data_IF_760164606499
#
_entry.id   IF_760164606499
#
_cell.length_a   1.000
_cell.length_b   1.000
_cell.length_c   1.000
_cell.angle_alpha   90.00
_cell.angle_beta   90.00
_cell.angle_gamma   90.00
#
_symmetry.space_group_name_H-M   'P 1'
#
loop_
_entity.id
_entity.type
_entity.pdbx_description
1 polymer ?
#
# COMPACT_ATOMS: atom_id res chain seq x y z
N UNK A 1 16.96 21.20 28.03
CA UNK A 1 15.14 21.39 27.35
C UNK A 1 14.86 19.94 27.41
N UNK A 2 14.00 19.88 28.71
CA UNK A 2 13.54 18.80 28.64
C UNK A 2 12.77 18.40 27.78
N UNK A 3 12.28 17.61 27.11
CA UNK A 3 10.61 16.92 27.21
C UNK A 3 9.72 16.35 27.43
N UNK A 4 9.34 16.43 28.11
CA UNK A 4 7.95 15.83 28.91
C UNK A 4 6.79 15.84 27.65
N UNK A 5 6.36 14.99 27.33
CA UNK A 5 6.17 13.43 27.40
C UNK A 5 6.10 13.16 26.54
N UNK A 6 7.24 12.15 26.39
CA UNK A 6 8.12 10.59 25.39
C UNK A 6 7.44 10.36 24.23
N UNK A 7 6.91 11.41 23.34
CA UNK A 7 6.78 11.47 21.84
C UNK A 7 7.02 12.79 21.40
N UNK A 8 8.41 12.35 20.50
CA UNK A 8 9.49 13.21 19.21
C UNK A 8 8.57 12.78 17.63
N UNK A 9 7.38 13.31 17.26
CA UNK A 9 6.91 12.73 16.15
C UNK A 9 7.86 13.03 15.15
N UNK A 10 8.23 13.92 15.07
CA UNK A 10 9.46 14.62 13.70
C UNK A 10 10.61 13.22 13.83
N UNK A 11 11.22 12.95 14.49
CA UNK A 11 12.06 12.42 14.76
C UNK A 11 11.46 10.47 14.44
N UNK A 12 10.17 10.48 14.64
CA UNK A 12 9.63 9.04 14.63
C UNK A 12 9.65 8.73 13.18
N UNK A 13 8.97 9.93 12.72
CA UNK A 13 8.81 10.07 11.01
C UNK A 13 9.61 10.12 9.96
N UNK A 14 10.58 11.05 10.71
CA UNK A 14 11.70 10.73 9.99
C UNK A 14 12.37 9.12 9.83
N UNK A 15 12.51 8.36 11.79
CA UNK A 15 13.27 7.34 11.76
C UNK A 15 12.16 6.13 10.61
N UNK A 16 11.19 6.64 10.64
CA UNK A 16 10.05 5.66 9.67
C UNK A 16 10.63 6.07 8.23
N UNK A 17 10.56 6.91 7.98
CA UNK A 17 11.05 6.60 6.50
C UNK A 17 12.30 6.38 5.99
N UNK A 18 13.10 6.50 6.80
CA UNK A 18 14.37 5.96 6.32
C UNK A 18 14.37 4.48 6.46
N UNK A 19 13.89 4.05 7.78
CA UNK A 19 13.71 2.51 7.77
C UNK A 19 12.69 1.72 6.66
N UNK A 20 11.52 2.41 6.39
CA UNK A 20 10.56 1.71 5.50
C UNK A 20 11.47 1.71 3.94
N UNK A 21 12.37 3.16 3.47
CA UNK A 21 13.30 3.07 2.54
C UNK A 21 14.46 2.30 2.11
N UNK A 22 15.21 1.68 3.20
CA UNK A 22 16.04 0.86 3.61
C UNK A 22 15.35 -0.39 3.08
N UNK A 23 14.08 -0.63 3.62
CA UNK A 23 13.78 -2.20 3.60
C UNK A 23 13.24 -2.23 1.87
N UNK A 24 12.78 -1.16 1.13
CA UNK A 24 12.54 -1.24 -0.23
C UNK A 24 13.94 -1.53 -0.91
N UNK A 25 14.72 -0.73 -0.56
CA UNK A 25 15.52 -1.29 -1.23
C UNK A 25 16.83 -2.49 -1.08
N UNK A 26 16.63 -3.10 0.16
CA UNK A 26 16.76 -4.67 0.33
C UNK A 26 15.92 -5.49 -0.84
N UNK A 27 14.58 -5.11 -0.73
CA UNK A 27 13.37 -6.02 -1.73
C UNK A 27 13.86 -5.45 -3.14
N UNK A 28 13.91 -4.19 -3.46
CA UNK A 28 14.63 -3.57 -5.20
C UNK A 28 15.50 -4.84 -5.14
N UNK A 29 16.78 -4.90 -4.30
CA UNK A 29 18.07 -5.52 -5.00
C UNK A 29 17.95 -7.20 -4.82
N UNK A 30 16.78 -7.87 -4.42
CA UNK A 30 16.67 -9.19 -4.28
C UNK A 30 15.05 -8.71 -5.72
N UNK A 31 14.91 -7.96 -6.05
CA UNK A 31 14.01 -8.48 -7.55
C UNK A 31 12.18 -8.76 -6.79
N UNK A 32 12.36 -8.44 -5.28
CA UNK A 32 10.99 -8.92 -4.78
C UNK A 32 9.69 -7.90 -4.97
N UNK A 33 8.84 -8.29 -5.79
CA UNK A 33 7.31 -7.63 -5.80
C UNK A 33 7.07 -6.99 -4.54
N UNK A 34 7.56 -7.58 -2.96
CA UNK A 34 6.97 -7.62 -2.08
C UNK A 34 5.89 -8.32 -1.22
N UNK A 35 5.12 -8.25 -1.34
CA UNK A 35 3.89 -9.28 -0.91
C UNK A 35 3.53 -9.56 0.49
N UNK A 36 3.76 -8.16 1.24
CA UNK A 36 3.66 -7.36 2.56
C UNK A 36 2.39 -6.54 2.89
N UNK A 37 1.94 -6.60 4.06
CA UNK A 37 1.59 -5.15 4.29
C UNK A 37 2.47 -4.24 5.17
N UNK A 38 2.34 -3.34 5.04
CA UNK A 38 3.92 -2.26 5.42
C UNK A 38 2.56 -0.85 6.22
N UNK A 39 3.18 -1.75 7.67
CA UNK A 39 1.98 -1.13 8.61
C UNK A 39 2.92 -0.58 9.87
N UNK A 40 3.36 0.71 10.22
CA UNK A 40 3.37 1.32 11.30
C UNK A 40 2.60 1.64 12.58
N UNK A 41 2.44 0.61 13.24
CA UNK A 41 1.76 0.69 14.90
C UNK A 41 2.63 1.92 15.76
N UNK A 42 1.57 2.78 15.86
CA UNK A 42 2.53 4.11 17.07
C UNK A 42 1.61 3.53 18.25
N UNK A 43 2.47 3.30 19.78
CA UNK A 43 1.68 2.81 20.61
C UNK A 43 1.91 4.18 21.21
N UNK A 44 1.51 5.46 21.74
CA UNK A 44 1.91 6.34 22.34
C UNK A 44 1.33 6.43 23.21
N UNK A 45 1.50 7.11 24.68
CA UNK A 45 1.37 7.15 26.10
C UNK A 45 0.05 8.02 26.16
N UNK A 46 -1.10 7.82 27.18
CA UNK A 46 -2.03 8.33 27.02
C UNK A 46 -1.70 10.10 27.57
N UNK A 47 -1.10 10.20 27.83
CA UNK A 47 -0.56 11.80 28.01
C UNK A 47 0.41 12.45 26.64
N UNK A 48 0.78 11.72 25.95
CA UNK A 48 1.35 12.09 24.39
C UNK A 48 0.99 12.84 23.70
N UNK A 49 1.52 13.90 23.70
CA UNK A 49 1.17 14.63 22.32
C UNK A 49 1.57 15.37 21.59
N UNK A 50 1.71 15.71 19.98
CA UNK A 50 2.65 16.41 18.99
C UNK A 50 2.84 18.12 19.75
N UNK A 51 3.36 18.48 19.88
CA UNK A 51 4.08 20.04 20.42
C UNK A 51 3.52 20.90 19.11
N UNK A 52 2.97 21.91 19.14
CA UNK A 52 2.69 23.05 18.37
C UNK A 52 3.46 23.31 17.43
N UNK A 53 4.43 24.05 18.38
CA UNK A 53 5.49 23.89 17.36
C UNK A 53 6.08 23.24 16.44
N UNK A 54 5.89 21.54 16.33
CA UNK A 54 6.03 20.76 15.28
C UNK A 54 4.64 19.95 14.92
N UNK A 55 3.92 20.39 15.02
CA UNK A 55 2.66 20.12 14.48
C UNK A 55 2.38 20.25 12.61
N UNK A 56 2.80 21.90 12.04
CA UNK A 56 2.06 21.64 10.97
C UNK A 56 3.38 21.45 10.26
N UNK A 57 4.98 21.09 10.79
CA UNK A 57 5.86 20.68 10.20
C UNK A 57 5.36 19.41 9.88
N UNK A 58 5.06 18.64 11.28
CA UNK A 58 4.14 17.11 10.92
C UNK A 58 2.98 16.32 9.88
N UNK A 59 2.23 17.70 10.27
CA UNK A 59 1.30 17.19 9.30
C UNK A 59 2.04 17.14 7.52
N UNK A 60 2.73 17.99 7.08
CA UNK A 60 3.21 18.42 5.89
C UNK A 60 4.17 17.27 5.20
N UNK A 61 4.56 16.90 6.56
CA UNK A 61 5.87 15.61 6.38
C UNK A 61 4.79 14.62 6.32
N UNK A 62 3.90 14.13 6.53
CA UNK A 62 2.80 13.16 6.99
C UNK A 62 2.36 12.84 5.24
N UNK A 63 2.28 14.45 4.88
CA UNK A 63 1.22 14.45 3.61
C UNK A 63 2.29 14.10 2.09
N UNK A 64 3.70 14.31 2.25
CA UNK A 64 5.00 14.26 1.44
C UNK A 64 4.77 12.92 1.42
N UNK A 65 5.26 12.16 2.77
CA UNK A 65 5.07 11.06 3.08
C UNK A 65 4.15 9.92 2.60
N UNK A 66 2.67 10.21 2.74
CA UNK A 66 1.69 9.74 2.19
C UNK A 66 2.19 9.56 0.19
N UNK A 67 2.37 10.52 -0.42
CA UNK A 67 2.79 10.29 -1.50
C UNK A 67 3.97 9.56 -2.08
N UNK A 68 5.24 9.87 -1.19
CA UNK A 68 6.39 8.78 -1.38
C UNK A 68 6.25 7.21 -1.23
N UNK A 69 5.43 7.16 -0.26
CA UNK A 69 5.37 6.06 0.21
C UNK A 69 3.83 5.57 0.53
N UNK A 70 3.12 5.30 -0.28
CA UNK A 70 1.73 5.30 -0.64
C UNK A 70 0.81 3.99 -0.15
N UNK A 71 2.02 3.29 0.52
CA UNK A 71 1.37 1.46 0.68
C UNK A 71 2.06 1.50 2.27
N UNK A 72 2.73 2.77 3.17
CA UNK A 72 2.74 2.82 4.16
C UNK A 72 1.75 3.18 4.94
N UNK A 73 0.44 2.59 5.83
CA UNK A 73 -0.08 2.34 7.06
C UNK A 73 0.35 2.76 8.52
N UNK A 74 -0.12 3.90 8.68
CA UNK A 74 -0.13 4.40 10.34
C UNK A 74 -0.90 4.29 11.20
N UNK A 75 -0.90 3.54 12.37
CA UNK A 75 -2.20 2.81 13.16
C UNK A 75 -1.86 3.49 14.45
N UNK A 76 -2.49 4.05 14.77
CA UNK A 76 -2.32 4.20 16.71
C UNK A 76 -3.30 3.55 17.74
N UNK A 77 -2.36 3.20 18.60
CA UNK A 77 -3.21 2.57 19.25
C UNK A 77 -2.54 3.05 20.96
N UNK A 78 -3.75 3.67 21.39
CA UNK A 78 -3.28 4.30 22.65
C UNK A 78 -4.28 4.63 23.62
N UNK A 79 -4.02 5.00 24.68
CA UNK A 79 -5.09 5.59 25.76
C UNK A 79 -5.60 7.08 25.88
N UNK A 80 -6.36 7.61 26.59
CA UNK A 80 -6.49 8.86 26.43
C UNK A 80 -7.32 9.19 25.23
N UNK A 81 -7.43 10.96 24.88
CA UNK A 81 -8.03 11.31 23.63
C UNK A 81 -6.91 11.10 22.95
N UNK A 82 -7.51 10.14 21.66
CA UNK A 82 -6.80 9.90 20.24
C UNK A 82 -7.05 11.00 19.26
N UNK A 83 -7.92 11.48 19.48
CA UNK A 83 -8.58 12.75 18.65
C UNK A 83 -7.35 13.44 18.43
N UNK A 84 -6.36 13.96 18.98
CA UNK A 84 -5.39 14.69 19.15
C UNK A 84 -4.28 14.46 17.81
N UNK A 85 -4.61 12.80 17.46
CA UNK A 85 -3.84 11.99 15.97
C UNK A 85 -4.46 12.36 14.50
N UNK A 86 -5.93 12.34 15.40
CA UNK A 86 -6.60 12.77 13.50
C UNK A 86 -5.93 13.08 12.09
N UNK A 87 -5.22 14.31 12.30
CA UNK A 87 -4.69 14.40 11.02
C UNK A 87 -2.95 13.92 10.46
N UNK A 88 -2.79 12.84 11.65
CA UNK A 88 -1.69 11.78 11.17
C UNK A 88 -1.79 10.72 10.87
N UNK A 89 -3.09 10.43 10.49
CA UNK A 89 -3.95 9.17 9.69
C UNK A 89 -4.61 9.40 8.48
N UNK A 90 -4.91 8.07 7.62
CA UNK A 90 -5.74 8.49 6.67
C UNK A 90 -7.03 8.42 6.87
N UNK A 91 -7.13 7.33 7.97
CA UNK A 91 -8.67 6.88 7.71
C UNK A 91 -8.48 7.27 9.11
N UNK A 92 -8.98 8.14 10.19
CA UNK A 92 -9.13 8.73 11.59
C UNK A 92 -10.01 7.52 12.29
N UNK A 93 -11.92 7.40 11.65
CA UNK A 93 -12.38 6.06 12.14
C UNK A 93 -11.93 4.84 12.02
N UNK A 94 -11.14 4.27 11.49
CA UNK A 94 -9.95 2.93 11.35
C UNK A 94 -8.99 2.90 11.72
N UNK A 95 -8.01 3.86 11.83
CA UNK A 95 -6.76 3.65 11.80
C UNK A 95 -6.19 4.75 13.62
N UNK A 96 -7.24 5.27 14.68
CA UNK A 96 -7.39 5.36 15.50
C UNK A 96 -8.13 4.59 16.27
N UNK A 97 -7.27 3.81 17.33
CA UNK A 97 -7.09 2.44 18.12
C UNK A 97 -7.69 2.72 19.69
N UNK A 98 -8.28 2.74 20.29
CA UNK A 98 -8.36 2.88 21.78
C UNK A 98 -7.93 1.46 22.73
N UNK A 99 -6.99 2.29 23.39
CA UNK A 99 -6.25 1.11 24.21
C UNK A 99 -7.03 1.02 25.72
N UNK A 100 -7.31 -0.01 25.89
CA UNK A 100 -8.86 -0.05 26.82
C UNK A 100 -7.95 -1.23 28.06
N UNK A 101 -7.18 -0.79 28.97
CA UNK A 101 -6.51 -1.02 29.79
C UNK A 101 -7.63 -1.94 30.97
N UNK A 102 -8.79 -1.69 31.15
CA UNK A 102 -10.16 -2.39 31.64
C UNK A 102 -10.30 -3.78 30.99
N UNK A 103 -9.76 -3.83 29.60
CA UNK A 103 -10.02 -5.33 29.10
C UNK A 103 -8.75 -6.32 29.49
N UNK A 104 -9.30 -7.40 28.90
CA UNK A 104 -7.97 -8.48 29.11
C UNK A 104 -7.49 -8.18 27.53
N UNK A 105 -6.11 -8.98 28.04
CA UNK A 105 -5.03 -8.21 26.43
C UNK A 105 -5.72 -8.85 25.34
N UNK A 106 -6.36 -9.92 25.32
CA UNK A 106 -6.62 -10.57 23.74
C UNK A 106 -7.87 -9.65 23.61
N UNK A 107 -8.66 -9.19 24.08
CA UNK A 107 -9.98 -8.22 23.85
C UNK A 107 -9.44 -6.68 23.42
N UNK A 108 -8.18 -6.52 23.93
CA UNK A 108 -7.68 -5.19 24.52
C UNK A 108 -7.32 -5.38 22.66
N UNK A 109 -6.29 -5.56 22.11
CA UNK A 109 -5.41 -5.93 21.10
C UNK A 109 -6.34 -6.28 19.72
N UNK A 110 -7.50 -7.21 20.03
CA UNK A 110 -8.23 -7.36 18.72
C UNK A 110 -8.57 -6.54 17.70
N UNK A 111 -9.20 -5.11 18.20
CA UNK A 111 -9.48 -4.10 17.21
C UNK A 111 -8.26 -4.32 16.39
N UNK A 112 -6.92 -4.10 17.20
CA UNK A 112 -5.56 -3.71 16.50
C UNK A 112 -5.21 -4.71 15.20
N UNK A 113 -5.34 -5.94 15.98
CA UNK A 113 -4.92 -7.08 14.98
C UNK A 113 -5.77 -7.50 13.76
N UNK A 114 -7.13 -6.58 13.87
CA UNK A 114 -7.96 -7.11 12.83
C UNK A 114 -7.75 -5.45 12.21
N UNK A 115 -7.40 -4.75 12.29
CA UNK A 115 -7.10 -3.43 10.99
C UNK A 115 -5.95 -3.91 10.30
N UNK A 116 -4.54 -4.32 10.90
CA UNK A 116 -3.49 -5.01 10.22
C UNK A 116 -3.42 -5.82 9.55
N UNK A 117 -4.99 -6.35 9.62
CA UNK A 117 -5.21 -7.70 8.54
C UNK A 117 -6.58 -7.54 7.28
N UNK A 118 -6.91 -5.86 7.84
CA UNK A 118 -7.74 -5.10 6.84
C UNK A 118 -6.55 -4.32 5.52
N UNK A 119 -5.44 -4.20 6.48
CA UNK A 119 -4.41 -3.32 5.55
C UNK A 119 -3.77 -4.51 3.92
N UNK A 120 -4.25 -3.99 2.67
CA UNK A 120 -3.78 -4.61 1.87
C UNK A 120 -2.58 -5.08 2.16
N UNK A 121 -1.88 -6.20 1.23
CA UNK A 121 -0.24 -6.43 1.16
C UNK A 121 0.08 -6.04 -0.39
N UNK A 122 1.39 -4.86 -0.14
CA UNK A 122 1.59 -3.91 -1.35
C UNK A 122 2.07 -4.78 -2.26
N UNK A 123 2.17 -4.59 -3.39
CA UNK A 123 3.02 -5.06 -4.42
C UNK A 123 3.58 -3.83 -5.06
N UNK A 124 4.84 -3.66 -5.64
CA UNK A 124 5.47 -2.29 -6.17
C UNK A 124 6.34 -3.20 -7.29
N UNK A 125 6.92 -2.47 -7.79
CA UNK A 125 8.16 -2.68 -9.28
C UNK A 125 9.40 -2.51 -8.73
N UNK A 126 10.20 -3.80 -8.11
CA UNK A 126 11.21 -3.79 -7.51
C UNK A 126 12.59 -3.14 -8.39
N UNK A 127 11.91 -3.01 -10.41
CA UNK A 127 12.75 -2.64 -11.13
C UNK A 127 12.92 -1.06 -11.04
N UNK A 128 12.01 -0.51 -10.31
CA UNK A 128 12.21 1.35 -10.15
C UNK A 128 13.12 1.66 -9.34
N UNK A 129 14.29 2.54 -9.62
CA UNK A 129 15.33 2.99 -8.70
C UNK A 129 14.50 4.13 -8.24
N UNK A 130 15.10 4.20 -6.68
CA UNK A 130 14.78 5.27 -5.63
C UNK A 130 14.14 7.10 -6.29
N UNK A 131 14.72 7.12 -7.92
CA UNK A 131 14.86 8.28 -8.51
C UNK A 131 13.65 7.96 -9.72
N UNK A 132 12.83 6.68 -9.41
CA UNK A 132 11.67 6.56 -10.11
C UNK A 132 11.87 6.01 -11.38
N UNK A 133 13.08 6.10 -11.88
CA UNK A 133 13.65 5.73 -13.06
C UNK A 133 13.71 4.15 -13.37
N UNK A 134 13.55 3.89 -14.58
CA UNK A 134 13.13 2.42 -14.94
C UNK A 134 14.63 1.75 -15.91
N UNK A 135 15.63 0.94 -15.35
CA UNK A 135 17.01 0.91 -16.15
C UNK A 135 16.61 -0.45 -17.84
N UNK A 136 15.19 -1.29 -17.06
CA UNK A 136 14.67 -2.19 -18.43
C UNK A 136 13.46 -2.42 -17.70
N UNK A 137 12.58 -3.11 -18.61
CA UNK A 137 11.10 -3.35 -18.27
C UNK A 137 11.24 -4.88 -18.52
N UNK A 138 10.54 -5.32 -17.38
CA UNK A 138 10.91 -7.43 -17.40
C UNK A 138 9.59 -7.33 -16.69
N UNK A 139 9.57 -8.90 -15.87
CA UNK A 139 8.32 -9.78 -15.57
C UNK A 139 9.54 -10.06 -13.93
N UNK A 140 8.61 -9.81 -12.74
CA UNK A 140 8.70 -10.29 -11.67
C UNK A 140 7.46 -10.94 -11.23
N UNK A 141 8.12 -12.31 -10.68
CA UNK A 141 7.41 -13.30 -10.36
C UNK A 141 6.86 -13.32 -8.43
N UNK A 142 6.22 -13.35 -7.53
CA UNK A 142 6.07 -13.17 -6.05
C UNK A 142 4.94 -14.54 -5.90
N UNK A 143 5.81 -15.75 -5.47
CA UNK A 143 4.67 -16.65 -4.57
C UNK A 143 4.37 -16.09 -4.01
N UNK A 144 2.47 -16.94 -3.71
CA UNK A 144 2.11 -16.27 -2.41
C UNK A 144 1.09 -17.65 -1.96
N UNK A 145 1.01 -17.71 -0.58
CA UNK A 145 0.04 -19.19 -0.10
C UNK A 145 -0.70 -18.24 0.51
N UNK A 146 -2.02 -19.12 0.41
CA UNK A 146 -3.63 -19.05 1.03
C UNK A 146 -4.31 -20.09 1.55
N UNK A 147 -4.39 -20.40 2.73
CA UNK A 147 -4.81 -21.28 3.03
C UNK A 147 -6.32 -21.22 2.36
N UNK A 148 -7.26 -22.26 2.70
CA UNK A 148 -8.15 -22.35 2.03
C UNK A 148 -9.27 -21.85 2.49
N UNK A 149 -10.27 -21.51 1.35
CA UNK A 149 -11.47 -20.77 2.02
C UNK A 149 -10.78 -19.27 2.35
N UNK A 150 -9.50 -19.00 2.87
CA UNK A 150 -9.43 -17.39 3.40
C UNK A 150 -8.88 -16.83 1.98
N UNK A 151 -8.85 -15.43 2.11
CA UNK A 151 -8.59 -14.38 1.30
C UNK A 151 -7.04 -13.55 1.39
N UNK A 152 -6.13 -13.25 0.40
CA UNK A 152 -5.34 -12.60 0.60
C UNK A 152 -5.44 -11.44 0.02
N UNK A 153 -5.82 -9.88 0.28
CA UNK A 153 -6.02 -8.92 -0.16
C UNK A 153 -4.86 -7.93 -0.48
N UNK A 154 -4.34 -7.37 -1.87
CA UNK A 154 -3.35 -6.65 -2.57
C UNK A 154 -4.13 -5.27 -2.86
N UNK A 155 -2.99 -4.68 -2.96
CA UNK A 155 -3.10 -3.38 -3.54
C UNK A 155 -1.62 -2.82 -4.45
N UNK A 156 -1.96 -2.57 -5.83
CA UNK A 156 -0.91 -2.24 -7.18
C UNK A 156 -1.12 -0.79 -6.98
N UNK A 157 -0.24 0.27 -6.69
CA UNK A 157 0.12 1.87 -6.66
C UNK A 157 0.08 1.99 -8.10
N UNK A 158 -1.11 3.61 -8.00
CA UNK A 158 -1.10 4.02 -9.78
C UNK A 158 0.35 4.56 -10.18
N UNK A 159 1.20 5.27 -9.39
CA UNK A 159 2.32 4.89 -9.67
C UNK A 159 3.05 3.98 -10.28
N UNK A 160 2.65 2.89 -10.49
CA UNK A 160 3.21 1.93 -11.30
C UNK A 160 2.55 1.11 -12.81
N UNK A 161 1.67 1.97 -12.60
CA UNK A 161 0.75 1.97 -13.69
C UNK A 161 0.22 3.40 -14.98
N UNK A 162 1.01 4.13 -14.67
CA UNK A 162 1.24 5.62 -14.74
C UNK A 162 1.15 5.79 -16.22
N UNK A 163 0.98 6.01 -17.41
CA UNK A 163 1.11 6.27 -18.66
C UNK A 163 0.27 5.38 -19.59
N UNK A 164 0.23 5.21 -20.86
CA UNK A 164 -0.44 4.17 -21.54
C UNK A 164 0.88 3.58 -21.92
N UNK A 165 0.52 1.88 -21.91
CA UNK A 165 1.82 1.08 -22.33
C UNK A 165 1.16 -0.42 -22.45
N UNK A 166 1.89 -0.56 -23.85
CA UNK A 166 1.53 -2.19 -24.28
C UNK A 166 2.02 -2.95 -23.33
N UNK A 167 1.64 -4.38 -23.48
CA UNK A 167 1.99 -5.79 -22.53
C UNK A 167 1.88 -5.53 -21.38
N UNK A 168 1.25 -4.60 -20.39
CA UNK A 168 1.59 -4.57 -19.21
C UNK A 168 0.17 -5.44 -18.64
N UNK A 169 0.51 -6.06 -17.96
CA UNK A 169 -0.61 -7.35 -17.06
C UNK A 169 -0.18 -7.73 -15.77
N UNK A 170 -0.93 -7.93 -14.76
CA UNK A 170 -0.95 -8.66 -13.55
C UNK A 170 -1.65 -10.00 -13.45
N UNK A 171 -0.79 -11.06 -13.45
CA UNK A 171 -1.23 -12.53 -14.05
C UNK A 171 -1.37 -13.28 -12.53
N UNK A 172 -2.07 -13.94 -12.02
CA UNK A 172 -2.48 -14.93 -11.00
C UNK A 172 -2.36 -16.43 -11.56
N UNK A 173 -1.22 -16.92 -11.38
CA UNK A 173 -1.24 -18.43 -11.58
C UNK A 173 -1.22 -19.46 -10.65
N UNK A 174 -2.29 -20.54 -10.40
CA UNK A 174 -2.27 -21.15 -9.51
C UNK A 174 -0.85 -22.50 -9.71
N UNK A 175 -0.24 -23.06 -8.77
CA UNK A 175 0.70 -24.11 -8.30
C UNK A 175 0.47 -24.92 -7.71
N UNK A 176 -0.70 -24.78 -6.61
CA UNK A 176 -1.56 -25.79 -6.52
C UNK A 176 -2.73 -26.16 -7.34
N UNK A 177 -3.08 -27.87 -7.35
CA UNK A 177 -4.03 -28.37 -8.16
C UNK A 177 -5.28 -28.00 -7.91
N UNK A 178 -5.56 -26.43 -7.64
CA UNK A 178 -7.00 -26.31 -6.90
C UNK A 178 -7.29 -24.94 -8.08
N UNK A 179 -8.53 -24.53 -7.82
CA UNK A 179 -8.84 -23.09 -8.82
C UNK A 179 -8.90 -21.76 -7.28
N UNK A 180 -8.70 -20.97 -7.84
CA UNK A 180 -8.64 -19.46 -6.95
C UNK A 180 -9.57 -18.77 -7.23
N UNK A 181 -10.64 -17.75 -7.32
CA UNK A 181 -11.17 -16.65 -7.34
C UNK A 181 -10.16 -15.58 -7.23
N UNK A 182 -10.18 -14.65 -8.26
CA UNK A 182 -9.32 -13.22 -8.54
C UNK A 182 -10.70 -11.79 -8.32
N UNK A 183 -10.15 -11.26 -7.51
CA UNK A 183 -11.08 -10.14 -7.81
C UNK A 183 -10.19 -9.09 -7.63
N UNK A 184 -11.41 -7.76 -8.08
CA UNK A 184 -10.80 -6.46 -8.45
C UNK A 184 -11.64 -5.28 -8.37
N UNK A 185 -11.29 -4.51 -7.43
CA UNK A 185 -11.53 -2.67 -7.69
C UNK A 185 -10.71 -1.91 -7.81
N UNK A 186 -11.68 -0.71 -7.56
CA UNK A 186 -10.55 0.45 -8.08
C UNK A 186 -11.21 1.15 -6.79
N UNK A 187 -12.17 1.23 -6.41
CA UNK A 187 -12.99 1.83 -5.13
C UNK A 187 -13.34 1.23 -3.85
N UNK A 188 -12.93 -0.03 -3.87
CA UNK A 188 -13.00 -1.21 -2.42
C UNK A 188 -11.92 -1.77 -2.51
N UNK A 189 -10.97 -1.13 -0.99
CA UNK A 189 -9.62 -1.73 -0.83
C UNK A 189 -9.52 -3.51 -0.30
N UNK A 190 -11.02 -4.07 -0.63
CA UNK A 190 -10.93 -5.55 0.37
C UNK A 190 -12.13 -6.07 -0.99
N UNK A 191 -11.68 -5.84 -2.24
CA UNK A 191 -12.84 -6.77 -3.18
C UNK A 191 -12.82 -8.00 -2.81
N UNK A 192 -14.29 -8.61 -2.94
CA UNK A 192 -14.29 -9.94 -2.71
C UNK A 192 -16.08 -10.62 -3.33
N UNK A 193 -15.73 -11.80 -3.78
CA UNK A 193 -17.48 -12.13 -4.34
C UNK A 193 -17.92 -12.77 -3.36
N UNK A 194 -19.49 -12.19 -2.37
CA UNK A 194 -19.89 -12.62 -1.19
C UNK A 194 -21.19 -13.59 -2.44
N UNK A 195 -21.11 -15.27 -2.46
CA UNK A 195 -21.97 -15.84 -3.29
C UNK A 195 -23.46 -15.46 -2.70
N UNK A 196 -24.12 -14.67 -1.93
CA UNK A 196 -25.19 -14.62 -1.44
C UNK A 196 -25.63 -12.79 -2.03
N UNK A 197 -24.94 -12.14 -2.73
CA UNK A 197 -25.35 -10.81 -2.84
C UNK A 197 -24.80 -10.54 -4.05
N UNK A 198 -25.26 -9.30 -5.34
CA UNK A 198 -24.70 -8.62 -5.82
C UNK A 198 -23.51 -8.45 -5.77
N UNK A 199 -22.59 -8.19 -6.86
CA UNK A 199 -21.44 -7.61 -6.85
C UNK A 199 -21.46 -6.42 -6.44
N UNK A 200 -20.62 -5.54 -5.91
CA UNK A 200 -20.38 -3.92 -5.61
C UNK A 200 -19.94 -3.48 -6.78
N UNK A 201 -20.53 -2.55 -7.20
CA UNK A 201 -20.34 -1.49 -8.18
C UNK A 201 -18.57 -0.99 -8.40
N UNK A 202 -17.80 -1.28 -9.19
CA UNK A 202 -16.69 -1.72 -9.59
C UNK A 202 -15.85 -2.90 -8.81
N UNK A 203 -16.41 -4.24 -8.62
CA UNK A 203 -15.86 -5.13 -8.73
C UNK A 203 -16.33 -5.80 -10.05
N UNK A 204 -15.28 -6.90 -9.82
CA UNK A 204 -14.69 -7.77 -11.00
C UNK A 204 -14.75 -9.14 -10.33
N UNK A 205 -15.23 -10.34 -10.46
CA UNK A 205 -14.65 -11.75 -9.97
C UNK A 205 -14.24 -12.31 -11.03
N UNK A 206 -13.34 -13.20 -11.52
CA UNK A 206 -13.18 -14.15 -12.16
C UNK A 206 -12.26 -15.39 -11.89
N UNK A 207 -12.60 -16.79 -12.19
CA UNK A 207 -11.78 -17.45 -11.77
C UNK A 207 -10.50 -17.56 -12.44
N UNK A 208 -9.16 -18.25 -11.79
CA UNK A 208 -8.20 -18.93 -12.52
C UNK A 208 -8.73 -20.11 -13.38
N UNK A 209 -10.11 -20.76 -13.57
CA UNK A 209 -10.29 -21.89 -14.06
C UNK A 209 -11.33 -21.75 -15.38
N UNK A 210 -11.36 -21.66 -16.77
CA UNK A 210 -10.70 -23.35 -16.89
C UNK A 210 -9.10 -23.03 -17.39
N UNK A 211 -8.69 -21.80 -17.75
CA UNK A 211 -7.33 -21.36 -18.32
C UNK A 211 -5.99 -21.95 -17.74
N UNK A 212 -6.43 -21.83 -16.51
CA UNK A 212 -5.27 -22.26 -15.11
C UNK A 212 -4.32 -21.04 -14.68
N UNK A 213 -4.79 -20.26 -15.38
CA UNK A 213 -4.55 -18.80 -14.71
C UNK A 213 -5.30 -17.37 -15.07
N UNK A 214 -5.51 -16.51 -14.52
CA UNK A 214 -6.00 -15.26 -14.65
C UNK A 214 -5.39 -13.87 -15.23
N UNK A 215 -5.46 -13.23 -15.79
CA UNK A 215 -4.48 -11.88 -16.42
C UNK A 215 -5.59 -10.67 -16.64
N UNK A 216 -5.28 -9.83 -15.74
CA UNK A 216 -5.97 -8.16 -15.97
C UNK A 216 -5.08 -7.67 -16.30
N UNK A 217 -4.97 -6.67 -17.45
CA UNK A 217 -4.44 -6.25 -18.31
C UNK A 217 -4.68 -4.72 -17.96
N UNK A 218 -3.37 -3.88 -17.76
CA UNK A 218 -3.01 -2.97 -17.06
C UNK A 218 -2.52 -1.95 -18.35
N UNK A 219 -2.81 -1.99 -19.23
CA UNK A 219 -2.07 -1.24 -20.21
C UNK A 219 -2.86 -0.18 -20.19
N UNK A 220 -4.17 0.22 -20.34
CA UNK A 220 -4.73 1.15 -20.34
C UNK A 220 -5.21 1.72 -18.71
N UNK A 221 -4.51 1.33 -17.53
CA UNK A 221 -5.00 1.09 -16.53
C UNK A 221 -5.11 2.67 -15.93
N UNK A 222 -4.64 3.98 -16.34
CA UNK A 222 -5.00 5.13 -16.28
C UNK A 222 -5.17 5.92 -17.26
N UNK A 223 -5.78 5.67 -18.30
CA UNK A 223 -6.27 6.61 -19.36
C UNK A 223 -7.35 7.10 -18.90
N UNK A 224 -7.40 8.01 -18.96
CA UNK A 224 -8.88 9.45 -18.32
C UNK A 224 -8.50 9.72 -17.24
N UNK A 225 -7.70 9.81 -16.69
CA UNK A 225 -7.06 10.43 -15.45
C UNK A 225 -5.98 11.55 -15.52
N UNK A 226 -6.28 12.09 -16.76
CA UNK A 226 -5.01 13.32 -16.77
C UNK A 226 -5.29 14.62 -16.01
N UNK A 227 -6.44 14.49 -14.91
CA UNK A 227 -6.67 15.78 -14.32
C UNK A 227 -7.13 15.81 -12.89
N UNK A 228 -7.47 13.77 -12.64
CA UNK A 228 -7.71 13.80 -11.55
C UNK A 228 -6.59 12.52 -10.94
N UNK A 229 -6.34 12.04 -9.82
CA UNK A 229 -5.20 11.30 -9.56
C UNK A 229 -5.74 10.23 -9.71
N UNK A 230 -4.58 8.94 -10.94
CA UNK A 230 -5.18 7.33 -10.90
C UNK A 230 -5.64 6.60 -9.75
N UNK A 231 -6.69 6.68 -9.21
CA UNK A 231 -6.61 5.08 -8.19
C UNK A 231 -5.78 4.37 -8.62
N UNK A 232 -5.32 3.53 -6.91
CA UNK A 232 -4.57 2.35 -6.78
C UNK A 232 -5.84 1.06 -7.76
N UNK A 233 -5.30 -0.47 -7.73
CA UNK A 233 -5.56 -1.13 -8.12
C UNK A 233 -5.93 -2.10 -6.82
N UNK A 234 -7.00 -2.15 -6.68
CA UNK A 234 -7.02 -3.38 -5.31
C UNK A 234 -7.68 -4.44 -5.93
N UNK A 235 -7.11 -5.89 -5.49
CA UNK A 235 -7.41 -7.03 -5.63
C UNK A 235 -7.51 -8.55 -5.05
N UNK A 236 -7.94 -9.31 -4.94
CA UNK A 236 -8.24 -10.46 -3.64
C UNK A 236 -8.01 -12.09 -4.81
N UNK A 237 -6.70 -12.35 -3.86
CA UNK A 237 -6.84 -14.16 -4.55
C UNK A 237 -7.47 -15.02 -3.29
N UNK A 238 -8.23 -15.67 -3.62
CA UNK A 238 -9.30 -16.44 -2.67
C UNK A 238 -9.07 -17.95 -3.26
N UNK A 239 -8.24 -18.46 -2.69
CA UNK A 239 -8.13 -20.01 -2.74
C UNK A 239 -9.37 -20.80 -2.54
N UNK A 240 -10.07 -21.35 -3.89
CA UNK A 240 -11.68 -22.25 -3.54
C UNK A 240 -11.66 -23.25 -2.49
N UNK A 241 -12.21 -23.59 -1.78
CA UNK A 241 -12.19 -24.50 -0.87
C UNK A 241 -12.30 -26.08 -0.80
N UNK A 242 -12.31 -26.46 -2.11
CA UNK A 242 -12.46 -27.77 -2.10
C UNK A 242 -11.13 -28.05 -3.06
N UNK A 243 -10.37 -29.56 -2.92
CA UNK A 243 -9.21 -29.70 -3.39
C UNK A 243 -8.11 -30.47 -2.11
N UNK A 244 -7.43 -31.42 -2.66
CA UNK A 244 -6.29 -32.00 -1.66
C UNK A 244 -4.99 -31.04 -2.08
N UNK A 245 -4.44 -30.23 -0.89
CA UNK A 245 -3.11 -29.53 -0.71
C UNK A 245 -2.48 -29.51 0.42
N UNK A 246 -1.37 -29.90 0.04
CA UNK A 246 -0.11 -30.19 0.61
C UNK A 246 0.98 -29.00 0.49
N UNK A 247 1.63 -28.32 1.69
CA UNK A 247 2.79 -27.42 1.39
C UNK A 247 3.07 -27.63 2.35
N UNK A 248 4.79 -28.33 1.40
CA UNK A 248 5.94 -28.64 1.86
C UNK A 248 6.92 -27.61 1.91
N UNK A 249 6.56 -26.14 1.73
CA UNK A 249 7.56 -25.20 1.27
C UNK A 249 7.73 -24.80 2.72
N UNK A 250 9.47 -24.61 3.26
CA UNK A 250 9.55 -23.52 4.62
C UNK A 250 8.58 -22.06 4.92
N UNK A 251 8.31 -21.61 3.55
CA UNK A 251 7.56 -20.48 3.41
C UNK A 251 5.98 -20.65 4.00
N UNK A 252 5.38 -21.35 3.78
CA UNK A 252 4.23 -21.89 4.48
C UNK A 252 4.21 -21.76 6.07
N UNK A 253 2.90 -21.30 6.42
CA UNK A 253 2.47 -21.22 8.05
C UNK A 253 1.94 -22.30 8.35
N UNK A 254 1.06 -23.21 7.26
CA UNK A 254 0.67 -24.57 7.81
C UNK A 254 0.43 -25.50 6.64
N UNK A 255 0.58 -26.60 6.75
CA UNK A 255 0.31 -27.45 5.75
C UNK A 255 -0.85 -27.68 4.74
N UNK A 256 -1.79 -26.73 4.79
CA UNK A 256 -2.73 -26.92 4.20
C UNK A 256 -2.79 -25.47 3.34
N UNK A 257 -1.98 -25.00 3.03
CA UNK A 257 -1.74 -23.56 2.31
C UNK A 257 -1.40 -24.12 0.74
N UNK A 258 -2.83 -23.32 0.36
CA UNK A 258 -2.43 -23.39 -1.72
C UNK A 258 -1.37 -22.00 -1.92
N UNK A 259 -0.99 -22.21 -2.96
CA UNK A 259 0.34 -22.13 -3.64
C UNK A 259 0.26 -21.15 -4.60
N UNK A 260 0.01 -20.30 -5.17
CA UNK A 260 0.11 -19.08 -6.82
C UNK A 260 0.86 -18.59 -6.40
N UNK A 261 1.56 -18.32 -7.78
CA UNK A 261 2.17 -17.12 -8.47
C UNK A 261 1.15 -15.87 -8.71
N UNK A 262 1.67 -14.58 -8.01
CA UNK A 262 1.66 -12.84 -8.81
C UNK A 262 2.61 -12.81 -9.76
N UNK A 263 2.66 -12.29 -11.10
CA UNK A 263 3.24 -12.08 -11.64
C UNK A 263 2.65 -10.73 -12.15
N UNK A 264 3.50 -9.71 -12.57
CA UNK A 264 3.73 -8.47 -12.95
C UNK A 264 4.67 -8.29 -14.08
N UNK A 265 4.46 -7.52 -14.93
CA UNK A 265 4.82 -7.65 -16.26
C UNK A 265 5.16 -6.16 -16.80
N UNK A 266 6.12 -5.67 -17.35
CA UNK A 266 5.99 -4.03 -17.73
C UNK A 266 5.58 -3.12 -16.99
N UNK A 267 5.38 -3.11 -15.80
CA UNK A 267 5.07 -2.07 -14.69
C UNK A 267 6.39 -0.74 -15.16
N UNK A 268 5.26 0.35 -15.14
CA UNK A 268 5.77 1.39 -14.61
C UNK A 268 6.61 1.62 -13.64
N UNK A 269 7.44 3.53 -13.81
CA UNK A 269 7.72 3.59 -12.25
C UNK A 269 7.47 5.10 -12.78
N UNK A 270 6.63 5.67 -12.19
CA UNK A 270 5.94 7.57 -12.61
C UNK A 270 7.16 7.88 -11.29
N UNK A 271 7.45 9.13 -11.49
CA UNK A 271 7.71 9.85 -10.17
C UNK A 271 6.63 10.55 -9.49
N UNK A 272 6.67 9.98 -8.27
CA UNK A 272 5.62 10.75 -7.20
C UNK A 272 6.63 12.23 -7.35
N UNK A 273 5.45 13.02 -8.34
CA UNK A 273 5.84 14.15 -8.44
C UNK A 273 6.60 14.94 -7.34
N UNK A 274 8.05 15.01 -7.87
CA UNK A 274 8.67 16.40 -7.23
C UNK A 274 8.28 16.79 -7.67
N UNK A 275 7.00 17.98 -6.66
CA UNK A 275 6.28 19.32 -7.52
C UNK A 275 7.22 19.96 -8.22
N UNK A 276 6.86 20.51 -9.53
CA UNK A 276 7.40 21.23 -10.30
C UNK A 276 7.66 22.30 -9.66
N UNK A 277 8.23 22.50 -8.74
CA UNK A 277 8.60 24.05 -8.29
C UNK A 277 9.73 24.43 -9.30
N UNK A 278 10.15 24.05 -10.00
CA UNK A 278 11.26 24.30 -10.60
C UNK A 278 10.35 24.85 -12.07
N UNK A 279 9.04 25.63 -12.42
CA UNK A 279 7.88 26.08 -13.04
C UNK A 279 8.17 27.76 -12.42
N UNK A 280 7.63 27.26 -10.80
CA UNK A 280 7.30 28.93 -10.72
C UNK A 280 8.33 29.66 -10.37
N UNK A 281 9.52 29.49 -9.95
CA UNK A 281 10.97 29.73 -9.59
C UNK A 281 11.14 30.55 -11.44
N UNK A 282 11.00 29.72 -12.39
CA UNK A 282 11.68 30.28 -13.85
C UNK A 282 11.01 31.11 -14.02
N UNK A 283 9.50 31.42 -13.83
CA UNK A 283 8.31 32.57 -14.00
C UNK A 283 8.43 33.69 -12.92
N UNK A 284 8.58 33.24 -11.51
CA UNK A 284 9.10 34.79 -10.86
C UNK A 284 10.78 35.00 -10.79
N UNK A 285 11.37 34.54 -12.00
CA UNK A 285 12.64 35.49 -12.19
C UNK A 285 12.74 35.71 -13.87
N UNK A 286 12.29 35.25 -13.87
CA UNK A 286 11.60 36.24 -15.59
C UNK A 286 10.68 37.82 -15.01
N UNK A 287 9.63 37.34 -14.23
CA UNK A 287 8.94 38.75 -14.20
C UNK A 287 9.93 39.59 -13.25
N UNK A 288 10.45 39.33 -12.49
CA UNK A 288 11.94 39.90 -12.07
C UNK A 288 13.06 40.94 -12.95
N UNK A 289 13.50 39.82 -13.77
CA UNK A 289 14.35 40.56 -14.93
C UNK A 289 13.57 41.41 -15.82
N UNK A 290 11.86 41.30 -16.42
CA UNK A 290 11.31 42.41 -16.67
C UNK A 290 10.95 43.70 -16.01
N UNK A 291 10.67 43.38 -14.77
CA UNK A 291 11.20 44.88 -14.06
C UNK A 291 12.07 45.51 -13.75
N UNK A 292 13.36 44.70 -13.86
CA UNK A 292 14.45 45.67 -13.69
C UNK A 292 15.06 46.24 -15.01
N UNK A 293 14.63 46.10 -16.23
CA UNK A 293 14.50 46.65 -16.88
C UNK A 293 13.46 47.94 -17.50
N UNK A 294 12.71 48.06 -16.26
CA UNK A 294 11.61 48.78 -16.31
C UNK A 294 11.70 50.69 -15.33
N UNK A 295 12.69 50.53 -15.23
CA UNK A 295 13.70 51.62 -14.22
C UNK A 295 14.76 52.19 -15.06
#
# INVERSE_FOLDING_TARGET
>A
MWHPPGLNLPVILNTLSSRVEELLDVERAGGNLGGRSLVALLVPSPTSFVDERDYDYCVRYMHRMRHSLPNLHIIYYGGGALVRFHDFVREPSRDLLLLNIGKPPEKCGLPVVRRIRQVPRRLWNPRCSSNGAIGEYGSDSLEQYARLGNINFYRLDALYMAGRRSMRYLKITPISQITFAVCFSRSHELPFRNGSLPLRQDETCESTAPQGSYSYDLTDACVGYDFEPCPPLFFSVQAQGFGHISCDQPACQTPDEAQYFITLTNLGCNRSAALHLTGALILLNALCSILSLSI
#
